data_IF_291497734994
#
_entry.id   IF_291497734994
#
_cell.length_a   1.000
_cell.length_b   1.000
_cell.length_c   1.000
_cell.angle_alpha   90.00
_cell.angle_beta   90.00
_cell.angle_gamma   90.00
#
_symmetry.space_group_name_H-M   'P 1'
#
loop_
_entity.id
_entity.type
_entity.pdbx_description
1 polymer ?
#
# COMPACT_ATOMS: atom_id res chain seq x y z
N UNK A 1 -28.03 -27.73 17.36
CA UNK A 1 -28.63 -26.49 16.04
C UNK A 1 -27.48 -25.74 15.92
N UNK A 2 -26.97 -25.77 14.32
CA UNK A 2 -25.50 -24.91 14.32
C UNK A 2 -26.40 -23.94 13.75
N UNK A 3 -26.23 -22.45 14.38
CA UNK A 3 -25.71 -21.51 13.86
C UNK A 3 -25.20 -20.49 12.87
N UNK A 4 -25.39 -20.86 11.59
CA UNK A 4 -24.82 -20.32 10.59
C UNK A 4 -25.07 -18.41 10.36
N UNK A 5 -23.85 -17.95 11.13
CA UNK A 5 -23.69 -16.46 11.03
C UNK A 5 -23.49 -15.61 9.02
N UNK A 6 -24.64 -15.52 8.90
CA UNK A 6 -24.77 -15.06 7.29
C UNK A 6 -23.59 -13.72 7.34
N UNK A 7 -22.27 -13.44 7.18
CA UNK A 7 -21.62 -12.24 7.19
C UNK A 7 -21.93 -11.96 6.18
N UNK A 8 -23.01 -10.67 5.86
CA UNK A 8 -23.18 -10.22 4.75
C UNK A 8 -22.35 -8.90 4.47
N UNK A 9 -21.23 -9.09 3.28
CA UNK A 9 -20.27 -7.92 2.84
C UNK A 9 -21.05 -7.13 1.77
N UNK A 10 -21.21 -6.35 2.34
CA UNK A 10 -21.95 -5.21 1.39
C UNK A 10 -20.85 -4.84 0.24
N UNK A 11 -20.84 -4.97 -0.96
CA UNK A 11 -19.79 -4.70 -1.93
C UNK A 11 -20.25 -3.50 -2.10
N UNK A 12 -19.26 -2.24 -2.06
CA UNK A 12 -19.50 -1.13 -2.52
C UNK A 12 -18.83 -0.97 -3.84
N UNK A 13 -19.30 -1.12 -5.21
CA UNK A 13 -18.71 -0.79 -6.18
C UNK A 13 -18.55 0.55 -6.33
N UNK A 14 -17.43 1.25 -5.41
CA UNK A 14 -16.72 2.69 -6.07
C UNK A 14 -16.46 2.47 -7.30
N UNK A 15 -17.31 2.85 -8.61
CA UNK A 15 -16.42 3.26 -9.66
C UNK A 15 -15.67 4.53 -9.61
N UNK A 16 -13.97 4.32 -9.75
CA UNK A 16 -13.52 5.50 -9.42
C UNK A 16 -13.40 6.44 -10.99
N UNK A 17 -13.91 7.40 -10.78
CA UNK A 17 -14.05 8.65 -11.80
C UNK A 17 -12.35 8.40 -11.81
N UNK A 18 -11.76 8.49 -12.89
CA UNK A 18 -10.61 9.10 -13.58
C UNK A 18 -10.17 10.29 -12.46
N UNK A 19 -8.94 10.02 -11.86
CA UNK A 19 -8.54 11.33 -10.87
C UNK A 19 -8.82 12.64 -11.25
N UNK A 20 -10.04 13.45 -10.91
CA UNK A 20 -10.57 14.35 -11.54
C UNK A 20 -9.51 15.69 -11.38
N UNK A 21 -8.27 16.03 -11.86
CA UNK A 21 -7.32 16.81 -11.77
C UNK A 21 -7.45 17.81 -11.40
N UNK A 22 -8.04 18.56 -10.20
CA UNK A 22 -8.59 19.89 -10.07
C UNK A 22 -7.41 19.93 -8.96
N UNK A 23 -6.47 19.05 -8.30
CA UNK A 23 -4.99 19.23 -7.66
C UNK A 23 -4.06 20.19 -8.98
N UNK A 24 -4.10 21.85 -9.07
CA UNK A 24 -3.07 22.34 -9.49
C UNK A 24 -1.88 21.27 -9.59
N UNK A 25 -1.56 21.57 -11.03
CA UNK A 25 -0.63 20.52 -11.18
C UNK A 25 1.37 21.07 -10.69
N UNK A 26 0.98 22.57 -10.05
CA UNK A 26 1.57 23.13 -9.72
C UNK A 26 2.38 22.43 -8.11
N UNK A 27 0.27 21.31 -7.11
CA UNK A 27 1.02 21.01 -6.08
C UNK A 27 1.31 19.05 -5.91
N UNK A 28 1.78 18.97 -6.98
CA UNK A 28 2.32 17.53 -7.26
C UNK A 28 3.70 17.28 -6.97
N UNK A 29 4.29 16.06 -6.34
CA UNK A 29 5.53 16.24 -5.94
C UNK A 29 6.33 14.49 -6.12
N UNK A 30 7.05 14.53 -6.03
CA UNK A 30 7.59 12.66 -6.17
C UNK A 30 7.90 12.88 -4.11
N UNK A 31 8.07 11.61 -4.14
CA UNK A 31 8.16 11.23 -2.61
C UNK A 31 9.20 9.88 -3.14
N UNK A 32 9.79 9.65 -2.03
CA UNK A 32 10.19 8.05 -1.83
C UNK A 32 9.49 7.48 -0.62
N UNK A 33 9.53 6.27 -0.18
CA UNK A 33 8.85 6.00 0.86
C UNK A 33 10.12 4.94 1.80
N UNK A 34 10.15 4.91 3.18
CA UNK A 34 11.23 4.83 4.17
C UNK A 34 10.47 4.10 4.95
N UNK A 35 10.76 2.41 5.67
CA UNK A 35 10.14 1.89 6.70
C UNK A 35 10.62 2.52 7.94
N UNK A 36 9.84 2.85 9.08
CA UNK A 36 10.28 3.04 10.37
C UNK A 36 10.06 2.21 11.02
N UNK A 37 11.48 1.77 11.87
CA UNK A 37 10.52 0.30 13.24
C UNK A 37 12.04 0.10 13.75
N UNK A 38 11.95 -1.54 14.41
CA UNK A 38 13.26 -1.88 15.12
C UNK A 38 14.57 -2.02 13.86
N UNK A 39 15.41 -1.92 14.73
CA UNK A 39 16.66 -1.87 13.45
C UNK A 39 16.70 -2.65 12.75
N UNK A 40 16.21 -3.82 12.76
CA UNK A 40 16.20 -4.61 11.22
C UNK A 40 15.25 -3.87 10.19
N UNK A 41 14.50 -3.47 10.45
CA UNK A 41 13.55 -2.85 9.64
C UNK A 41 13.04 -1.58 9.75
N UNK A 42 14.27 -0.90 10.00
CA UNK A 42 14.32 0.98 9.95
C UNK A 42 15.27 1.35 8.84
N UNK A 43 14.94 2.30 8.09
CA UNK A 43 15.37 3.14 6.96
C UNK A 43 15.87 2.29 6.00
N UNK A 44 14.78 1.25 5.82
CA UNK A 44 14.65 0.34 4.27
C UNK A 44 13.97 1.50 3.02
N UNK A 45 14.47 1.64 2.22
CA UNK A 45 13.48 2.26 1.06
C UNK A 45 12.57 1.09 0.19
N UNK A 46 11.23 1.77 0.16
CA UNK A 46 11.02 0.77 -0.91
C UNK A 46 11.14 0.93 -2.10
N UNK A 47 11.13 -0.31 -2.78
CA UNK A 47 11.48 -0.24 -4.16
C UNK A 47 10.77 -1.44 -4.84
N UNK A 48 10.45 -1.43 -6.71
CA UNK A 48 9.48 -2.25 -7.14
C UNK A 48 10.53 -3.69 -7.13
N UNK A 49 9.91 -4.74 -6.85
CA UNK A 49 10.94 -5.92 -7.41
C UNK A 49 9.43 -6.52 -7.79
N UNK A 50 9.93 -7.37 -8.69
CA UNK A 50 8.49 -8.39 -9.44
C UNK A 50 7.24 -7.89 -9.32
N UNK A 51 6.67 -6.73 -9.32
CA UNK A 51 5.56 -6.02 -8.88
C UNK A 51 4.96 -5.93 -7.30
N UNK A 52 5.91 -6.63 -6.40
CA UNK A 52 5.77 -6.12 -5.17
C UNK A 52 6.66 -4.95 -4.54
N UNK A 53 6.15 -3.86 -3.80
CA UNK A 53 6.88 -2.69 -3.06
C UNK A 53 7.16 -3.10 -1.86
N UNK A 54 8.13 -2.98 -1.51
CA UNK A 54 9.22 -2.81 -0.05
C UNK A 54 9.66 -4.50 -0.24
N UNK A 55 10.24 -4.89 -1.43
CA UNK A 55 10.95 -6.25 -1.26
C UNK A 55 12.47 -5.70 -1.04
N UNK A 56 12.93 -6.46 -0.33
CA UNK A 56 14.52 -5.44 0.14
C UNK A 56 15.54 -7.09 -0.01
N UNK A 57 16.61 -7.04 -0.43
CA UNK A 57 17.43 -8.24 -0.34
C UNK A 57 18.49 -8.06 0.41
N UNK A 58 18.75 -7.88 2.00
CA UNK A 58 19.96 -7.98 2.47
C UNK A 58 20.81 -6.62 2.48
N UNK A 59 20.23 -5.59 1.88
CA UNK A 59 21.38 -4.15 2.01
C UNK A 59 19.89 -3.13 1.80
N UNK A 60 20.50 -2.24 3.03
CA UNK A 60 19.58 -0.54 2.72
C UNK A 60 19.49 -0.66 1.52
N UNK A 61 18.33 -0.31 0.63
CA UNK A 61 18.12 1.01 -0.60
C UNK A 61 18.98 2.51 -0.15
N UNK A 62 19.93 2.82 -1.45
CA UNK A 62 20.22 3.81 -1.43
C UNK A 62 19.02 5.05 -1.70
N UNK A 63 18.47 6.45 -1.16
CA UNK A 63 17.47 7.48 -1.47
C UNK A 63 17.70 7.50 -3.18
N UNK A 64 19.29 7.38 -3.85
CA UNK A 64 18.81 7.19 -5.24
C UNK A 64 18.41 6.45 -5.98
N UNK A 65 17.96 5.30 -5.20
CA UNK A 65 17.70 3.64 -5.77
C UNK A 65 16.17 3.64 -5.13
N UNK A 66 15.67 4.05 -4.54
CA UNK A 66 14.30 4.26 -4.07
C UNK A 66 13.45 4.11 -4.84
N UNK A 67 12.12 3.35 -5.00
CA UNK A 67 10.97 3.78 -5.64
C UNK A 67 10.79 5.22 -5.59
N UNK A 68 10.32 6.01 -6.75
CA UNK A 68 9.89 7.39 -6.82
C UNK A 68 8.47 7.03 -6.94
N UNK A 69 7.25 7.74 -5.90
CA UNK A 69 6.03 7.41 -5.80
C UNK A 69 5.56 9.36 -5.63
N UNK A 70 3.95 9.41 -6.32
CA UNK A 70 3.04 10.75 -6.16
C UNK A 70 2.01 9.86 -5.31
N UNK A 71 1.09 11.23 -5.14
CA UNK A 71 -0.07 11.00 -4.76
C UNK A 71 -1.03 11.50 -5.44
N UNK A 72 -2.29 10.86 -5.36
CA UNK A 72 -3.80 11.62 -6.29
C UNK A 72 -4.63 11.77 -5.34
N UNK A 73 -4.94 12.49 -4.58
CA UNK A 73 -5.99 12.63 -3.41
C UNK A 73 -7.48 12.31 -3.93
N UNK A 74 -8.50 11.59 -3.50
CA UNK A 74 -9.66 11.63 -3.51
C UNK A 74 -10.57 12.22 -2.49
N UNK A 75 -11.06 13.82 -2.78
CA UNK A 75 -11.50 14.73 -1.56
C UNK A 75 -12.74 13.72 -1.02
N UNK A 76 -13.43 13.19 -1.38
CA UNK A 76 -14.79 12.86 -0.71
C UNK A 76 -14.49 11.90 0.34
N UNK A 77 -13.54 11.40 0.08
CA UNK A 77 -12.89 10.24 1.52
C UNK A 77 -11.65 10.58 1.83
N UNK A 78 -11.34 11.34 1.58
CA UNK A 78 -9.82 12.29 2.11
C UNK A 78 -8.63 11.08 2.05
N UNK A 79 -9.04 10.17 0.98
CA UNK A 79 -7.94 9.37 1.11
C UNK A 79 -7.29 9.13 -0.31
N UNK A 80 -5.93 8.55 -0.99
CA UNK A 80 -5.33 9.07 -1.97
C UNK A 80 -4.64 7.49 -2.91
N UNK A 81 -4.67 7.86 -3.73
CA UNK A 81 -3.83 6.68 -4.66
C UNK A 81 -2.09 7.29 -4.09
N UNK A 82 -1.62 6.06 -4.27
CA UNK A 82 -0.15 6.43 -4.27
C UNK A 82 0.14 5.27 -5.81
N UNK A 83 0.69 6.38 -6.31
CA UNK A 83 1.52 5.72 -8.09
C UNK A 83 2.82 5.48 -7.78
N UNK A 84 3.29 4.80 -8.42
CA UNK A 84 4.60 4.77 -9.01
C UNK A 84 5.13 5.06 -10.05
N UNK A 85 5.96 5.51 -9.96
CA UNK A 85 6.75 6.14 -11.21
C UNK A 85 6.35 7.04 -12.45
N UNK A 86 4.83 6.61 -12.51
CA UNK A 86 3.82 7.35 -13.70
C UNK A 86 2.30 6.84 -13.06
N UNK A 87 1.51 7.56 -14.48
CA UNK A 87 0.28 7.72 -13.97
C UNK A 87 -0.82 6.48 -14.10
N UNK A 88 0.02 4.96 -14.65
CA UNK A 88 -0.64 4.27 -14.89
C UNK A 88 0.07 3.02 -13.97
N UNK A 89 0.65 3.46 -13.06
CA UNK A 89 1.18 2.23 -11.95
C UNK A 89 0.49 2.81 -10.71
N UNK A 90 -0.45 2.25 -10.26
CA UNK A 90 -0.79 2.36 -8.81
C UNK A 90 -0.48 1.06 -8.10
N UNK A 91 -0.09 1.69 -6.88
CA UNK A 91 -0.35 0.39 -5.36
C UNK A 91 -1.68 0.32 -4.97
N UNK A 92 -1.45 -1.19 -4.88
CA UNK A 92 -2.82 -1.69 -3.97
C UNK A 92 -2.31 -2.28 -2.65
N UNK A 93 -2.92 -2.95 -1.76
CA UNK A 93 -3.45 -3.71 -0.96
C UNK A 93 -3.63 -5.25 -1.28
N UNK A 94 -3.23 -6.00 -1.77
CA UNK A 94 -3.42 -7.49 -2.08
C UNK A 94 -3.22 -7.97 -0.97
N UNK A 95 -4.83 -8.92 -0.38
CA UNK A 95 -4.77 -9.82 0.32
C UNK A 95 -4.17 -11.06 0.33
N UNK A 96 -3.36 -11.59 0.80
CA UNK A 96 -2.27 -12.93 0.60
C UNK A 96 -2.90 -13.78 1.99
N UNK A 97 -2.42 -15.02 1.85
CA UNK A 97 -2.09 -15.98 2.26
C UNK A 97 -1.94 -15.90 3.90
N UNK A 98 -2.82 -16.05 5.21
CA UNK A 98 -2.30 -15.57 6.45
C UNK A 98 -2.61 -13.93 6.89
N UNK A 99 -3.83 -13.49 6.49
CA UNK A 99 -4.40 -11.91 6.48
C UNK A 99 -2.92 -11.41 7.08
N UNK A 100 -2.09 -10.89 5.66
CA UNK A 100 -1.34 -9.61 5.40
C UNK A 100 -2.02 -9.24 4.72
N UNK A 101 -1.95 -8.24 3.91
CA UNK A 101 -2.71 -7.49 2.93
C UNK A 101 -1.05 -6.97 1.99
N UNK A 102 -0.27 -7.23 0.63
CA UNK A 102 0.46 -7.31 0.32
C UNK A 102 0.76 -5.84 -0.25
N UNK A 103 2.01 -5.05 -0.23
CA UNK A 103 1.60 -3.71 -0.69
C UNK A 103 2.19 -4.24 -1.94
N UNK A 104 1.65 -4.12 -3.56
CA UNK A 104 1.87 -4.37 -5.02
C UNK A 104 1.65 -3.23 -5.62
N UNK A 105 2.38 -3.63 -6.56
CA UNK A 105 2.38 -2.25 -7.89
C UNK A 105 0.88 -3.59 -8.71
N UNK A 106 0.26 -2.50 -9.28
CA UNK A 106 -0.92 -3.10 -10.11
C UNK A 106 -0.70 -2.98 -11.69
N UNK A 107 0.10 -2.12 -11.46
CA UNK A 107 0.30 -1.78 -13.24
C UNK A 107 -0.61 -1.01 -13.78
N UNK A 108 -0.41 -0.98 -15.24
CA UNK A 108 -1.43 -0.10 -16.16
C UNK A 108 -3.08 -1.49 -15.44
N UNK A 109 -4.44 -0.84 -15.43
CA UNK A 109 -5.48 -1.12 -15.20
C UNK A 109 -5.70 -2.03 -14.61
N UNK A 110 -5.68 -1.77 -13.21
CA UNK A 110 -6.78 -1.96 -12.26
C UNK A 110 -8.25 -1.47 -12.56
N UNK A 111 -8.71 -2.01 -13.59
CA UNK A 111 -10.29 -2.09 -13.82
C UNK A 111 -11.08 -2.28 -12.99
N UNK A 112 -12.36 -2.56 -12.61
CA UNK A 112 -13.29 -3.42 -12.37
C UNK A 112 -13.12 -4.74 -13.02
N UNK A 113 -12.97 -4.54 -14.46
CA UNK A 113 -12.88 -5.69 -15.33
C UNK A 113 -12.15 -6.60 -15.18
N UNK A 114 -10.55 -6.29 -14.79
CA UNK A 114 -8.96 -7.06 -14.82
C UNK A 114 -9.18 -7.92 -13.45
N UNK A 115 -9.88 -7.13 -12.29
CA UNK A 115 -10.13 -7.52 -10.85
C UNK A 115 -10.59 -8.92 -10.88
N UNK A 116 -10.51 -10.01 -10.88
CA UNK A 116 -11.19 -11.41 -10.85
C UNK A 116 -12.62 -10.75 -9.70
N UNK A 117 -14.00 -11.04 -10.42
CA UNK A 117 -14.88 -10.74 -9.47
C UNK A 117 -15.41 -11.67 -8.59
N UNK A 118 -14.19 -13.33 -8.70
CA UNK A 118 -14.64 -14.43 -7.98
C UNK A 118 -13.21 -14.95 -7.43
N UNK A 119 -12.31 -13.76 -7.60
CA UNK A 119 -11.30 -13.86 -6.33
C UNK A 119 -11.26 -13.91 -5.24
N UNK A 120 -10.97 -14.94 -4.86
CA UNK A 120 -10.56 -15.20 -3.07
C UNK A 120 -9.56 -14.49 -2.04
N UNK A 121 -8.98 -13.28 -3.29
CA UNK A 121 -7.80 -11.89 -3.17
C UNK A 121 -8.11 -10.21 -3.28
N UNK A 122 -9.21 -10.34 -2.02
CA UNK A 122 -8.98 -8.87 -2.41
C UNK A 122 -8.92 -7.72 -2.61
N UNK A 123 -8.41 -7.08 -3.27
CA UNK A 123 -7.26 -5.62 -3.54
C UNK A 123 -7.66 -4.68 -3.47
N UNK A 124 -7.22 -3.92 -2.05
CA UNK A 124 -7.94 -2.58 -2.04
C UNK A 124 -7.11 -1.38 -2.51
N UNK A 125 -7.12 -0.30 -3.12
CA UNK A 125 -6.25 0.18 -3.87
C UNK A 125 -7.31 2.31 -3.76
N UNK A 126 -6.52 3.16 -4.00
CA UNK A 126 -7.16 4.31 -3.41
C UNK A 126 -7.30 4.16 -1.76
N UNK A 127 -6.73 3.75 -0.84
CA UNK A 127 -7.51 3.33 0.36
C UNK A 127 -6.65 4.18 1.50
N UNK A 128 -5.40 4.67 0.76
CA UNK A 128 -4.41 5.72 1.78
C UNK A 128 -4.50 6.65 1.89
N UNK A 129 -3.98 7.14 2.86
CA UNK A 129 -3.65 8.60 3.57
C UNK A 129 -2.20 8.60 3.91
N UNK A 130 -2.06 9.93 3.55
CA UNK A 130 -0.52 10.65 4.00
C UNK A 130 -0.49 11.39 5.09
N UNK A 131 0.00 11.40 6.39
CA UNK A 131 -0.64 12.37 7.43
C UNK A 131 0.59 13.47 6.92
N UNK A 132 0.63 14.58 8.07
CA UNK A 132 0.97 15.79 7.93
C UNK A 132 2.96 15.50 7.97
N UNK A 133 3.04 14.57 8.74
CA UNK A 133 4.96 13.67 8.87
C UNK A 133 5.08 12.95 8.15
N UNK A 134 3.97 12.60 6.97
CA UNK A 134 4.37 11.77 5.61
C UNK A 134 4.47 10.21 6.07
N UNK A 135 4.05 9.80 7.21
CA UNK A 135 3.24 8.73 7.64
C UNK A 135 2.33 8.59 6.78
N UNK A 136 1.71 7.08 6.15
CA UNK A 136 1.09 6.41 5.34
C UNK A 136 0.05 5.49 5.99
N UNK A 137 -0.95 6.02 5.72
CA UNK A 137 -1.99 4.37 6.82
C UNK A 137 -3.39 4.49 5.74
N UNK A 138 -3.99 3.46 6.00
CA UNK A 138 -4.83 3.22 5.20
C UNK A 138 -6.46 3.61 5.92
N UNK A 139 -7.21 3.83 5.07
CA UNK A 139 -9.19 4.38 5.26
C UNK A 139 -9.43 3.73 4.68
N UNK A 140 -9.89 2.12 4.66
CA UNK A 140 -10.47 1.34 3.13
C UNK A 140 -12.38 1.12 3.92
N UNK A 141 -12.51 1.57 5.64
CA UNK A 141 -13.88 1.39 5.97
C UNK A 141 -13.55 0.50 7.06
N UNK A 142 -12.69 -0.49 6.89
CA UNK A 142 -12.93 -1.40 8.03
C UNK A 142 -12.21 -0.83 8.81
N UNK A 143 -13.18 -1.36 10.36
CA UNK A 143 -13.25 -0.94 11.85
C UNK A 143 -12.25 -2.15 12.23
N UNK A 144 -11.01 -2.50 12.23
CA UNK A 144 -10.12 -3.21 12.66
C UNK A 144 -9.07 -2.31 13.15
N UNK A 145 -9.24 -2.32 14.91
CA UNK A 145 -8.34 -1.10 15.15
C UNK A 145 -6.55 -1.13 15.16
N UNK A 146 -6.72 -3.00 14.80
CA UNK A 146 -5.11 -3.89 15.07
C UNK A 146 -4.45 -3.70 13.75
N UNK A 147 -5.04 -3.19 12.46
CA UNK A 147 -4.51 -3.24 11.58
C UNK A 147 -2.99 -2.18 11.62
N UNK A 148 -2.06 -2.90 11.48
CA UNK A 148 -0.89 -2.09 11.75
C UNK A 148 0.30 -2.42 10.10
N UNK A 149 0.94 -1.52 9.64
CA UNK A 149 2.43 -1.89 8.82
C UNK A 149 2.98 -2.83 9.49
N UNK A 150 3.80 -3.88 8.19
CA UNK A 150 4.94 -4.52 9.24
C UNK A 150 5.66 -5.07 8.12
N UNK A 151 7.20 -5.71 8.34
CA UNK A 151 7.77 -6.34 7.45
C UNK A 151 8.16 -7.95 7.78
N UNK A 152 8.26 -8.30 6.83
CA UNK A 152 8.40 -9.90 7.41
C UNK A 152 9.89 -10.19 6.55
N UNK A 153 10.49 -11.40 6.52
CA UNK A 153 11.28 -12.04 5.59
C UNK A 153 10.89 -13.15 5.37
N UNK A 154 10.33 -13.33 3.79
CA UNK A 154 9.45 -14.53 3.10
C UNK A 154 10.91 -15.45 2.75
N UNK A 155 10.24 -16.93 2.30
CA UNK A 155 11.22 -17.71 2.27
C UNK A 155 12.32 -17.23 0.78
N UNK A 156 12.35 -16.40 -0.08
CA UNK A 156 12.98 -16.17 -1.08
C UNK A 156 14.31 -15.06 -0.18
N UNK A 157 14.11 -15.54 1.00
CA UNK A 157 15.40 -14.35 1.96
C UNK A 157 15.14 -12.51 1.44
N UNK A 158 13.58 -11.94 0.70
CA UNK A 158 13.72 -11.12 0.78
C UNK A 158 12.64 -10.59 1.92
N UNK A 159 12.70 -9.28 2.25
CA UNK A 159 12.08 -8.59 3.18
C UNK A 159 10.97 -7.57 2.09
N UNK A 160 9.51 -8.36 3.11
CA UNK A 160 8.45 -7.69 2.24
C UNK A 160 8.00 -6.86 3.36
N UNK A 161 6.88 -5.60 2.57
CA UNK A 161 6.35 -4.53 3.61
C UNK A 161 4.97 -5.21 3.06
N UNK A 162 4.01 -4.85 3.91
CA UNK A 162 2.57 -5.11 4.02
C UNK A 162 1.69 -4.61 5.08
N UNK A 163 0.33 -4.74 5.26
CA UNK A 163 -0.52 -4.72 6.28
C UNK A 163 -1.23 -5.68 6.96
N UNK A 164 -0.59 -6.57 7.99
CA UNK A 164 -1.36 -6.58 9.13
C UNK A 164 -2.72 -6.54 9.56
N UNK A 165 -3.66 -7.67 9.14
CA UNK A 165 -5.12 -7.84 9.76
C UNK A 165 -5.06 -7.57 11.73
N UNK A 166 -4.18 -7.53 12.36
CA UNK A 166 -3.96 -7.82 13.60
C UNK A 166 -4.67 -8.62 14.37
N UNK A 167 -4.94 -9.75 13.57
CA UNK A 167 -6.06 -11.07 14.35
C UNK A 167 -5.32 -12.24 14.17
N UNK A 168 -5.28 -12.07 12.54
CA UNK A 168 -4.58 -13.84 12.07
C UNK A 168 -3.17 -13.64 12.41
N UNK A 169 -2.72 -15.00 12.47
CA UNK A 169 -1.44 -15.77 12.82
C UNK A 169 -0.42 -15.05 12.25
N UNK A 170 1.04 -13.74 12.81
CA UNK A 170 1.85 -13.09 12.20
C UNK A 170 2.50 -14.18 11.54
N UNK A 171 3.10 -13.74 10.62
CA UNK A 171 4.36 -14.54 9.91
C UNK A 171 5.52 -14.60 10.92
N UNK A 172 6.25 -15.96 10.52
CA UNK A 172 7.42 -16.23 11.61
C UNK A 172 8.42 -15.06 11.73
N UNK A 173 8.84 -14.34 10.95
CA UNK A 173 9.77 -13.17 10.88
C UNK A 173 9.12 -11.70 11.03
N UNK A 174 8.89 -10.90 12.07
CA UNK A 174 7.47 -9.93 11.98
C UNK A 174 8.53 -8.66 12.59
N UNK A 175 8.52 -7.93 12.13
CA UNK A 175 8.62 -6.30 12.35
C UNK A 175 7.73 -5.15 12.33
N UNK A 176 6.68 -4.74 12.96
CA UNK A 176 5.54 -3.78 13.64
C UNK A 176 6.74 -2.47 12.56
N UNK A 177 6.38 -1.88 11.87
CA UNK A 177 6.73 -0.41 11.27
C UNK A 177 5.96 0.55 10.88
N UNK A 178 6.53 1.45 10.82
CA UNK A 178 5.84 2.65 9.94
C UNK A 178 6.22 3.05 8.50
N UNK A 179 5.14 3.50 7.49
CA UNK A 179 5.96 3.66 6.40
C UNK A 179 5.61 5.21 5.95
N UNK A 180 7.08 6.08 5.60
CA UNK A 180 7.38 7.63 6.09
C UNK A 180 6.75 7.97 4.48
N UNK A 181 6.87 8.28 3.93
CA UNK A 181 6.69 9.13 2.18
C UNK A 181 7.69 10.46 2.59
N UNK A 182 8.62 11.09 2.10
CA UNK A 182 9.39 12.15 2.13
C UNK A 182 9.22 12.67 0.47
N UNK A 183 9.23 13.68 0.66
CA UNK A 183 9.20 14.95 -0.48
C UNK A 183 10.57 15.27 -1.32
N UNK A 184 10.80 14.54 -2.89
CA UNK A 184 12.09 14.76 -2.81
C UNK A 184 11.97 15.96 -4.01
N UNK A 185 11.37 15.87 -5.17
CA UNK A 185 11.06 17.09 -5.85
C UNK A 185 9.29 17.28 -6.38
N UNK A 186 9.35 18.54 -7.25
CA UNK A 186 8.21 18.86 -8.06
C UNK A 186 7.91 17.64 -9.04
N UNK A 187 6.38 17.24 -9.50
CA UNK A 187 6.20 16.43 -10.22
C UNK A 187 6.41 16.98 -11.16
N UNK A 188 6.26 18.33 -11.81
CA UNK A 188 6.19 19.15 -12.96
C UNK A 188 6.96 20.17 -13.20
N UNK A 189 8.12 20.82 -13.31
CA UNK A 189 9.09 21.28 -14.08
C UNK A 189 8.95 22.32 -15.13
#
# INVERSE_FOLDING_TARGET
MKASVILSLLFAVVSVASPTSNANKEELSWWTITTKGKVDAQNHWLSLKDGKVGGFAGARETPDKAGKFFTAVYPPTGTSQLLSGNWDHQLGLKVSTKGVMQLVDLGRGPTSAIIPKDAPNSIEWGVFQVGPSGEITVKDGADIPSRQWISWLDTDGVYYTGLWDGFTRQPRSFANITLVATKTEPLFT
#
